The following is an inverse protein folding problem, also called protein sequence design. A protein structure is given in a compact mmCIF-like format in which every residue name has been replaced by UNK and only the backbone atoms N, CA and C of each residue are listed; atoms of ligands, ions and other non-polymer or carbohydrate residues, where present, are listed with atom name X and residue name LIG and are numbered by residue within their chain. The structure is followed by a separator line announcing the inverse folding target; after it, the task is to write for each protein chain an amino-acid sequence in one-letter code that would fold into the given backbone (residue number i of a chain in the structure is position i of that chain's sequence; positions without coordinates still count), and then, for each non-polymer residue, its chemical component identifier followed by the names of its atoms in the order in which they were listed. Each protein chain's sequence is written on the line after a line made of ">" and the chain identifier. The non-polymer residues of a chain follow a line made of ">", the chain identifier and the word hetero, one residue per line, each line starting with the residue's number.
data_IF_781759315160
#
_entry.id   IF_781759315160
#
_cell.length_a   1.000
_cell.length_b   1.000
_cell.length_c   1.000
_cell.angle_alpha   90.00
_cell.angle_beta   90.00
_cell.angle_gamma   90.00
#
_symmetry.space_group_name_H-M   'P 1'
#
loop_
_entity.id
_entity.type
_entity.pdbx_description
1 polymer ?
#
# COMPACT_ATOMS: atom_id res chain seq x y z
N UNK A 1 -12.59 3.81 -12.91
CA UNK A 1 -11.62 5.39 -13.44
C UNK A 1 -10.49 5.25 -13.91
N UNK A 2 -10.41 5.75 -14.27
CA UNK A 2 -8.70 5.72 -15.23
C UNK A 2 -7.90 7.06 -15.17
N UNK A 3 -6.69 7.19 -15.66
CA UNK A 3 -5.76 8.04 -16.06
C UNK A 3 -5.86 8.27 -17.70
N UNK A 4 -6.30 9.45 -18.28
CA UNK A 4 -6.09 10.21 -19.43
C UNK A 4 -4.70 10.17 -20.01
N UNK A 5 -4.25 11.14 -18.99
CA UNK A 5 -3.05 11.75 -19.15
C UNK A 5 -1.88 12.02 -18.13
N UNK A 6 -0.82 11.38 -18.07
CA UNK A 6 0.48 11.72 -17.29
C UNK A 6 1.38 12.53 -18.08
N UNK A 7 1.81 13.49 -17.24
CA UNK A 7 3.08 14.29 -17.60
C UNK A 7 4.16 13.90 -16.08
N UNK A 8 5.30 13.23 -16.63
CA UNK A 8 6.63 13.84 -15.55
C UNK A 8 7.36 14.69 -16.28
N UNK A 9 8.54 15.60 -15.19
CA UNK A 9 9.51 15.79 -14.95
C UNK A 9 10.35 15.63 -14.19
N UNK A 10 11.54 15.26 -14.52
CA UNK A 10 12.68 15.18 -14.15
C UNK A 10 12.11 14.03 -12.62
N UNK A 11 11.64 13.33 -12.93
CA UNK A 11 11.05 11.65 -12.26
C UNK A 11 11.39 10.50 -12.48
N UNK A 12 12.48 10.41 -11.63
CA UNK A 12 13.31 8.59 -11.63
C UNK A 12 14.12 8.75 -12.78
N UNK A 13 14.15 8.42 -13.92
CA UNK A 13 15.07 7.98 -15.12
C UNK A 13 14.12 8.93 -16.47
N UNK A 14 12.78 9.80 -16.32
CA UNK A 14 12.16 10.13 -17.18
C UNK A 14 13.05 11.58 -16.66
N UNK A 15 13.31 12.34 -17.95
CA UNK A 15 13.79 13.88 -17.58
C UNK A 15 12.69 14.80 -18.06
N UNK A 16 12.19 14.01 -19.25
CA UNK A 16 10.32 14.42 -19.51
C UNK A 16 9.48 13.53 -20.26
N UNK A 17 8.11 13.25 -19.60
CA UNK A 17 7.52 12.51 -20.30
C UNK A 17 6.44 12.93 -20.39
N UNK A 18 5.54 13.01 -21.69
CA UNK A 18 3.72 13.25 -22.00
C UNK A 18 3.45 12.44 -22.72
N UNK A 19 2.06 11.52 -21.75
CA UNK A 19 1.66 10.56 -21.85
C UNK A 19 0.20 10.46 -21.91
N UNK A 20 -0.59 9.98 -23.16
CA UNK A 20 -1.63 9.60 -23.23
C UNK A 20 -2.11 8.27 -23.09
N UNK A 21 -3.09 7.92 -21.87
CA UNK A 21 -3.32 6.61 -21.64
C UNK A 21 -4.38 5.94 -22.17
N UNK A 22 -4.26 4.77 -22.78
CA UNK A 22 -6.37 4.57 -23.42
C UNK A 22 -6.59 3.79 -22.43
N UNK A 23 -7.76 4.46 -21.59
CA UNK A 23 -8.98 3.60 -21.19
C UNK A 23 -9.54 2.44 -20.89
N UNK A 24 -9.45 1.89 -21.91
CA UNK A 24 -10.25 0.62 -22.13
C UNK A 24 -8.95 -0.79 -22.70
N UNK A 25 -8.06 -0.34 -22.88
CA UNK A 25 -7.01 -1.38 -23.24
C UNK A 25 -6.01 -1.86 -22.14
N UNK A 26 -5.82 -2.88 -21.60
CA UNK A 26 -4.71 -3.22 -20.93
C UNK A 26 -3.58 -2.71 -21.58
N UNK A 27 -2.59 -1.96 -21.23
CA UNK A 27 -1.06 -1.46 -22.07
C UNK A 27 -0.04 -1.94 -21.36
N UNK A 28 0.80 -3.30 -22.60
CA UNK A 28 1.97 -3.75 -21.96
C UNK A 28 3.20 -2.54 -22.57
N UNK A 29 3.97 -2.41 -21.42
CA UNK A 29 4.96 -1.77 -21.26
C UNK A 29 6.17 -3.03 -21.38
N UNK A 30 7.08 -2.97 -22.69
CA UNK A 30 8.11 -4.12 -23.31
C UNK A 30 9.30 -3.01 -23.20
N UNK A 31 10.07 -4.06 -23.04
CA UNK A 31 11.72 -3.49 -22.91
C UNK A 31 12.69 -4.26 -21.72
N UNK A 32 14.35 -3.82 -22.18
CA UNK A 32 15.00 -4.72 -21.43
C UNK A 32 14.92 -3.41 -20.14
N UNK A 33 15.61 -4.43 -18.62
CA UNK A 33 15.61 -3.68 -17.31
C UNK A 33 16.19 -2.76 -17.53
N UNK A 34 15.83 -1.79 -16.18
CA UNK A 34 16.33 -0.48 -16.03
C UNK A 34 15.78 0.82 -17.32
N UNK A 35 14.77 0.13 -17.89
CA UNK A 35 14.95 1.49 -18.85
C UNK A 35 13.84 2.44 -18.73
N UNK A 36 13.31 1.74 -17.82
CA UNK A 36 12.09 2.83 -17.20
C UNK A 36 10.37 2.78 -16.82
N UNK A 37 10.05 0.81 -16.95
CA UNK A 37 9.22 0.33 -16.80
C UNK A 37 8.48 0.69 -15.90
N UNK A 38 9.40 0.20 -14.63
CA UNK A 38 8.66 0.17 -12.94
C UNK A 38 8.80 1.68 -12.92
N UNK A 39 9.20 2.50 -13.29
CA UNK A 39 9.49 3.91 -12.77
C UNK A 39 8.38 4.30 -13.10
N UNK A 40 7.59 4.28 -14.44
CA UNK A 40 5.72 4.69 -14.72
C UNK A 40 5.38 4.07 -13.65
N UNK A 41 4.98 3.36 -13.69
CA UNK A 41 4.21 2.39 -12.90
C UNK A 41 4.24 2.91 -11.45
N UNK A 42 5.36 3.02 -10.71
CA UNK A 42 6.00 4.10 -9.38
C UNK A 42 5.16 5.36 -9.42
N UNK A 43 5.16 5.98 -11.22
CA UNK A 43 4.80 7.32 -11.16
C UNK A 43 3.06 7.40 -10.78
N UNK A 44 2.38 6.49 -11.44
CA UNK A 44 1.19 6.76 -11.34
C UNK A 44 0.49 6.00 -9.85
N UNK A 45 1.72 4.81 -9.35
CA UNK A 45 0.89 4.83 -8.05
C UNK A 45 1.62 5.98 -6.61
N UNK A 46 2.61 6.59 -7.05
CA UNK A 46 2.53 7.79 -5.99
C UNK A 46 2.08 8.99 -6.38
N UNK A 47 1.11 9.40 -7.96
CA UNK A 47 0.07 10.08 -7.97
C UNK A 47 -1.05 10.16 -7.16
N UNK A 48 -1.47 8.48 -7.28
CA UNK A 48 -2.29 8.16 -6.30
C UNK A 48 -2.40 7.80 -4.90
N UNK A 49 -1.28 7.80 -4.28
CA UNK A 49 -1.19 7.23 -2.63
C UNK A 49 -0.23 8.40 -1.63
N UNK A 50 0.64 9.41 -2.58
CA UNK A 50 1.45 10.09 -2.26
C UNK A 50 2.67 9.54 -1.56
N UNK A 51 2.98 7.79 -1.95
CA UNK A 51 3.68 7.05 -1.18
C UNK A 51 4.49 6.45 -2.66
N UNK A 52 5.88 5.90 -2.30
CA UNK A 52 6.47 5.21 -2.67
C UNK A 52 6.51 3.62 -2.53
N UNK A 53 6.45 2.65 -3.55
CA UNK A 53 6.61 1.67 -3.16
C UNK A 53 8.14 0.89 -3.08
N UNK A 54 9.01 1.93 -3.28
CA UNK A 54 10.33 1.35 -3.66
C UNK A 54 11.21 1.97 -2.59
N UNK A 55 10.98 3.06 -2.24
CA UNK A 55 11.47 3.97 -1.37
C UNK A 55 11.05 4.58 -0.43
N UNK A 56 11.55 4.66 0.80
CA UNK A 56 11.25 6.14 2.36
C UNK A 56 10.95 7.02 2.09
N UNK A 57 12.24 7.62 0.87
CA UNK A 57 12.37 8.95 0.53
C UNK A 57 12.30 9.37 -0.94
N UNK A 58 11.65 10.18 -0.50
CA UNK A 58 10.77 11.29 -1.45
C UNK A 58 11.91 11.88 -2.60
N UNK A 59 13.29 11.75 -2.10
CA UNK A 59 14.55 12.20 -2.51
C UNK A 59 14.83 11.74 -3.50
N UNK A 60 14.95 10.46 -3.27
CA UNK A 60 15.47 9.44 -4.75
C UNK A 60 14.43 9.23 -5.40
N UNK A 61 13.43 10.13 -6.00
CA UNK A 61 12.47 10.19 -7.06
C UNK A 61 12.73 11.01 -7.81
N UNK A 62 13.60 11.73 -7.42
CA UNK A 62 13.69 13.43 -8.07
C UNK A 62 15.03 12.59 -9.10
N UNK A 63 15.29 12.76 -10.68
CA UNK A 63 16.08 12.39 -11.83
C UNK A 63 17.82 12.77 -11.35
N UNK A 64 18.25 11.98 -11.63
CA UNK A 64 19.87 12.02 -11.17
C UNK A 64 20.71 13.31 -11.24
N UNK A 65 20.21 13.85 -13.03
CA UNK A 65 20.63 14.62 -13.85
C UNK A 65 20.19 16.05 -13.18
N UNK A 66 19.17 16.30 -12.79
CA UNK A 66 18.41 17.42 -11.63
C UNK A 66 19.25 17.66 -10.73
N UNK A 67 20.09 16.85 -10.16
CA UNK A 67 20.61 17.08 -8.26
C UNK A 67 21.63 17.92 -8.67
N UNK A 68 22.04 18.37 -9.74
CA UNK A 68 23.50 19.70 -9.86
C UNK A 68 22.31 20.48 -10.58
N UNK A 69 21.08 21.07 -10.47
CA UNK A 69 20.51 22.01 -10.74
C UNK A 69 20.43 22.97 -9.93
N UNK A 70 20.25 24.25 -9.61
CA UNK A 70 20.12 24.95 -8.68
C UNK A 70 19.15 24.86 -7.68
N UNK A 71 17.85 24.41 -8.18
CA UNK A 71 16.52 23.77 -7.56
C UNK A 71 16.35 22.49 -7.66
N UNK A 72 16.80 21.21 -7.34
CA UNK A 72 16.04 20.42 -7.93
C UNK A 72 15.13 19.69 -7.74
N UNK A 73 14.14 19.46 -8.54
CA UNK A 73 12.54 19.11 -8.18
C UNK A 73 11.84 18.16 -9.34
N UNK A 74 11.31 17.24 -8.56
CA UNK A 74 10.49 16.29 -9.90
C UNK A 74 9.12 16.79 -9.94
N UNK A 75 8.25 16.70 -11.10
CA UNK A 75 6.98 17.13 -11.37
C UNK A 75 6.14 15.98 -11.80
N UNK A 76 5.18 15.59 -11.38
CA UNK A 76 4.31 14.49 -11.81
C UNK A 76 2.71 14.83 -11.78
N UNK A 77 2.13 14.98 -13.27
CA UNK A 77 0.77 15.41 -13.35
C UNK A 77 -0.24 14.30 -14.22
N UNK A 78 -1.41 14.18 -13.15
CA UNK A 78 -2.08 13.09 -13.85
C UNK A 78 -3.50 13.66 -14.02
N UNK A 79 -4.20 13.84 -15.33
CA UNK A 79 -5.52 13.59 -15.26
C UNK A 79 -6.48 12.20 -15.40
N UNK A 80 -7.62 12.70 -14.53
CA UNK A 80 -8.09 11.56 -14.08
C UNK A 80 -9.46 11.41 -14.35
N UNK A 81 -9.91 10.66 -14.97
CA UNK A 81 -11.34 10.58 -15.37
C UNK A 81 -12.15 9.36 -14.35
N UNK A 82 -13.12 9.73 -13.62
CA UNK A 82 -14.01 9.34 -12.37
C UNK A 82 -14.77 8.48 -13.25
N UNK A 83 -15.76 7.82 -12.74
CA UNK A 83 -16.93 6.56 -13.15
C UNK A 83 -18.15 8.06 -13.93
N UNK A 84 -17.82 9.10 -13.25
CA UNK A 84 -19.22 10.02 -13.40
C UNK A 84 -18.28 10.78 -13.82
N UNK A 85 -17.74 10.79 -15.33
CA UNK A 85 -17.30 11.64 -15.88
C UNK A 85 -16.57 13.18 -15.64
N UNK A 86 -15.77 12.94 -14.25
CA UNK A 86 -15.73 14.31 -13.88
C UNK A 86 -13.88 14.09 -13.71
N UNK A 87 -13.77 14.77 -14.68
CA UNK A 87 -12.25 14.93 -15.07
C UNK A 87 -11.29 16.13 -13.92
N UNK A 88 -10.57 15.41 -13.39
CA UNK A 88 -9.61 15.78 -12.11
C UNK A 88 -8.27 15.61 -12.18
N UNK A 89 -7.33 17.00 -12.45
CA UNK A 89 -5.90 17.16 -12.59
C UNK A 89 -5.44 16.93 -11.22
N UNK A 90 -4.10 15.96 -10.93
CA UNK A 90 -3.49 16.30 -9.49
C UNK A 90 -2.28 16.45 -9.83
N UNK A 91 -1.69 17.27 -9.34
CA UNK A 91 -0.15 17.89 -9.51
C UNK A 91 0.52 17.44 -8.18
N UNK A 92 1.81 16.93 -8.66
CA UNK A 92 2.50 16.71 -7.17
C UNK A 92 3.71 17.06 -7.56
N UNK A 93 4.30 17.84 -6.82
CA UNK A 93 6.25 18.57 -7.14
C UNK A 93 6.97 18.00 -5.66
N UNK A 94 8.12 18.12 -5.82
CA UNK A 94 9.07 17.32 -5.31
C UNK A 94 9.93 18.68 -5.25
N UNK A 95 10.89 18.83 -4.42
CA UNK A 95 11.77 20.31 -4.78
C UNK A 95 12.83 20.03 -3.49
N UNK A 96 13.83 20.33 -3.82
CA UNK A 96 14.45 20.16 -2.32
C UNK A 96 15.18 21.53 -2.33
N UNK A 97 15.16 22.15 -1.24
CA UNK A 97 15.86 23.52 -0.85
C UNK A 97 16.88 23.18 -0.01
N UNK A 98 17.73 23.69 -1.01
CA UNK A 98 19.31 23.83 -0.37
C UNK A 98 19.81 24.90 0.59
N UNK A 99 19.66 24.11 1.97
CA UNK A 99 19.94 25.66 2.96
C UNK A 99 21.69 26.16 2.37
N UNK A 100 21.44 27.39 2.23
CA UNK A 100 22.84 28.31 2.42
C UNK A 100 23.85 27.84 2.87
N UNK A 101 25.47 27.36 2.59
CA UNK A 101 26.33 27.19 3.68
C UNK A 101 26.18 25.53 4.15
N UNK A 102 25.14 24.90 3.67
CA UNK A 102 25.01 23.44 4.42
C UNK A 102 26.13 22.31 3.56
N UNK A 103 27.11 22.17 4.32
CA UNK A 103 28.06 20.60 3.83
C UNK A 103 27.25 19.63 3.16
N UNK A 104 27.72 19.29 2.42
CA UNK A 104 27.19 17.89 1.56
C UNK A 104 25.93 17.54 0.84
N UNK A 105 25.15 19.13 0.33
CA UNK A 105 24.01 18.63 -0.08
C UNK A 105 22.44 18.46 0.78
N UNK A 106 22.77 18.59 1.77
CA UNK A 106 21.66 18.86 2.93
C UNK A 106 20.72 19.97 2.81
N UNK A 107 19.61 19.60 2.21
CA UNK A 107 18.17 20.00 1.96
C UNK A 107 17.29 19.93 2.46
N UNK A 108 15.84 20.28 2.54
CA UNK A 108 14.73 19.99 3.07
C UNK A 108 14.02 20.20 1.96
N UNK A 109 13.70 18.92 1.89
CA UNK A 109 12.55 17.65 0.72
C UNK A 109 11.03 19.08 1.21
N UNK A 110 10.85 19.11 0.00
CA UNK A 110 9.11 20.02 0.60
C UNK A 110 8.36 19.34 -0.82
N UNK A 111 7.44 18.86 -0.64
CA UNK A 111 5.94 18.26 -1.06
C UNK A 111 4.73 19.06 -1.19
N UNK A 112 4.23 19.38 -2.21
CA UNK A 112 3.58 20.28 -2.64
C UNK A 112 2.71 19.88 -3.35
N UNK A 113 1.00 19.99 -3.81
CA UNK A 113 0.06 19.11 -4.04
C UNK A 113 -0.99 19.98 -4.34
N UNK A 114 -1.15 19.77 -5.62
CA UNK A 114 -2.43 20.50 -6.35
C UNK A 114 -3.46 19.44 -6.76
N UNK A 115 -4.84 19.87 -6.53
CA UNK A 115 -5.76 19.71 -7.07
C UNK A 115 -6.65 20.59 -7.96
N UNK A 116 -6.51 20.35 -9.20
CA UNK A 116 -7.13 21.34 -10.37
C UNK A 116 -6.73 23.12 -9.97
N UNK A 117 -5.39 22.68 -9.58
CA UNK A 117 -4.57 23.87 -9.13
C UNK A 117 -4.49 24.49 -7.57
N UNK A 118 -5.57 24.16 -7.27
CA UNK A 118 -5.54 24.49 -5.36
C UNK A 118 -4.70 23.51 -4.89
N UNK A 119 -3.81 24.14 -3.83
CA UNK A 119 -2.96 23.88 -2.78
C UNK A 119 -4.02 22.49 -2.09
N UNK A 120 -3.28 21.68 -1.76
CA UNK A 120 -4.37 20.38 -1.21
C UNK A 120 -3.23 19.65 -0.03
N UNK A 121 -3.84 18.91 0.81
CA UNK A 121 -2.84 17.98 1.59
C UNK A 121 -3.39 16.66 0.76
N UNK A 122 -2.34 15.82 1.60
CA UNK A 122 -1.64 14.43 1.03
C UNK A 122 -3.41 14.35 1.45
N UNK A 123 -4.12 13.71 2.38
CA UNK A 123 -5.22 13.30 2.71
C UNK A 123 -6.62 13.74 1.62
N UNK A 124 -6.47 14.89 1.45
CA UNK A 124 -7.78 15.18 0.17
C UNK A 124 -7.34 15.07 -1.21
N UNK A 125 -6.62 13.74 -1.56
CA UNK A 125 -6.19 13.49 -3.06
C UNK A 125 -6.27 11.75 -2.69
N UNK A 126 -5.69 11.10 -1.64
CA UNK A 126 -5.81 9.82 -1.81
C UNK A 126 -7.54 9.21 -1.89
N UNK A 127 -7.24 8.07 -2.26
CA UNK A 127 -8.92 8.02 -2.68
C UNK A 127 -9.52 8.48 -3.86
N UNK A 128 -9.18 9.64 -4.44
CA UNK A 128 -9.39 9.79 -5.73
C UNK A 128 -9.02 9.61 -6.65
N UNK A 129 -7.73 8.39 -6.75
CA UNK A 129 -7.29 7.01 -7.64
C UNK A 129 -6.97 6.10 -6.93
N UNK A 130 -8.12 5.35 -6.79
CA UNK A 130 -6.75 3.78 -6.11
C UNK A 130 -6.63 3.26 -7.38
N UNK A 131 -5.54 2.16 -6.90
CA UNK A 131 -4.53 1.52 -7.80
C UNK A 131 -4.49 0.43 -6.64
N UNK A 132 -4.09 -1.09 -7.47
CA UNK A 132 -3.41 -1.94 -6.81
C UNK A 132 -2.00 -2.42 -7.78
N UNK A 133 -1.08 -2.40 -6.66
CA UNK A 133 -0.40 -2.57 -7.75
C UNK A 133 0.16 -4.02 -7.31
N UNK A 134 0.62 -4.74 -8.41
CA UNK A 134 1.28 -6.25 -8.08
C UNK A 134 2.81 -6.04 -8.09
N UNK A 135 3.87 -6.43 -7.61
CA UNK A 135 5.30 -6.57 -7.39
C UNK A 135 6.02 -7.41 -6.85
N UNK A 136 7.13 -8.00 -7.21
CA UNK A 136 7.89 -9.32 -7.55
C UNK A 136 8.38 -9.63 -5.65
N UNK A 137 8.34 -8.32 -5.14
CA UNK A 137 8.83 -7.95 -3.60
C UNK A 137 7.24 -8.43 -2.92
N UNK A 138 6.66 -8.87 -3.63
CA UNK A 138 4.77 -9.05 -2.75
C UNK A 138 4.98 -10.36 -2.00
N UNK A 139 5.95 -10.73 -2.20
CA UNK A 139 6.15 -12.06 -1.71
C UNK A 139 6.81 -11.76 0.09
N UNK A 140 7.46 -10.90 0.10
CA UNK A 140 7.32 -9.99 1.79
C UNK A 140 6.11 -10.29 3.25
N UNK A 141 4.88 -10.50 2.12
CA UNK A 141 3.59 -10.38 2.49
C UNK A 141 3.63 -11.95 3.31
N UNK A 142 4.35 -12.73 2.75
CA UNK A 142 4.15 -14.31 3.22
C UNK A 142 5.49 -14.32 4.39
N UNK A 143 6.70 -14.55 3.57
CA UNK A 143 7.93 -14.42 3.81
C UNK A 143 8.62 -13.15 4.72
N UNK A 144 7.90 -11.96 4.64
CA UNK A 144 8.55 -10.76 5.13
C UNK A 144 8.23 -10.66 6.83
N UNK A 145 8.42 -9.32 7.05
CA UNK A 145 8.63 -8.91 8.78
C UNK A 145 6.83 -8.41 8.96
N UNK A 146 6.52 -8.80 9.95
CA UNK A 146 5.26 -7.79 10.21
C UNK A 146 4.88 -6.50 9.92
N UNK A 147 5.88 -6.06 9.68
CA UNK A 147 5.82 -4.21 8.96
C UNK A 147 5.50 -4.30 7.75
N UNK A 148 5.51 -5.23 6.98
CA UNK A 148 5.20 -5.40 5.33
C UNK A 148 3.45 -5.79 4.88
N UNK A 149 3.32 -6.54 6.31
CA UNK A 149 1.85 -6.99 6.43
C UNK A 149 1.15 -6.05 6.62
N UNK A 150 1.51 -5.19 7.64
CA UNK A 150 0.92 -3.85 8.13
C UNK A 150 0.76 -3.10 7.08
N UNK A 151 1.91 -2.16 6.27
CA UNK A 151 2.12 -1.52 5.57
C UNK A 151 1.14 -2.01 4.07
N UNK A 152 1.13 -2.68 3.78
CA UNK A 152 -0.37 -3.35 2.88
C UNK A 152 -2.04 -3.12 3.55
N UNK A 153 -2.03 -3.50 4.65
CA UNK A 153 -3.28 -3.41 5.10
C UNK A 153 -3.56 -1.82 5.76
N UNK A 154 -2.75 -0.88 5.73
CA UNK A 154 -2.45 0.31 5.75
C UNK A 154 -3.03 1.55 4.41
N UNK A 155 -1.67 0.85 3.21
CA UNK A 155 -2.49 1.12 2.05
C UNK A 155 -3.23 1.09 1.47
N UNK A 156 -3.94 0.02 1.61
CA UNK A 156 -5.06 -1.14 0.85
C UNK A 156 -6.30 -0.16 1.58
N UNK A 157 -6.34 -0.25 2.66
CA UNK A 157 -7.41 0.64 3.47
C UNK A 157 -7.82 2.20 3.16
N UNK A 158 -6.37 2.92 3.47
CA UNK A 158 -6.41 4.19 3.39
C UNK A 158 -6.70 4.81 2.06
N UNK A 159 -6.69 4.14 1.30
CA UNK A 159 -7.14 4.51 -0.19
C UNK A 159 -8.98 4.63 -0.21
N UNK A 160 -9.39 3.87 0.72
CA UNK A 160 -10.87 3.53 0.31
C UNK A 160 -11.84 4.46 1.65
N UNK A 161 -10.96 4.53 3.02
CA UNK A 161 -11.74 4.88 4.38
C UNK A 161 -10.62 6.55 4.63
N UNK A 162 -11.30 7.75 4.12
CA UNK A 162 -10.66 8.66 4.56
C UNK A 162 -10.27 8.54 6.66
N UNK A 163 -11.12 8.42 6.95
CA UNK A 163 -11.07 8.17 8.39
C UNK A 163 -10.29 7.57 8.98
N UNK A 164 -9.92 6.37 8.20
CA UNK A 164 -8.70 5.51 8.93
C UNK A 164 -7.37 6.19 8.04
N UNK A 165 -7.62 6.57 7.18
CA UNK A 165 -6.38 7.44 6.33
C UNK A 165 -5.91 8.50 7.68
N UNK A 166 -6.63 8.99 8.50
CA UNK A 166 -6.64 10.14 9.44
C UNK A 166 -6.09 9.41 10.71
N UNK A 167 -6.66 8.42 10.99
CA UNK A 167 -6.45 7.26 12.41
C UNK A 167 -4.83 7.23 11.74
N UNK A 168 -4.08 6.41 10.93
CA UNK A 168 -3.09 5.60 10.70
C UNK A 168 -1.86 7.36 10.85
N UNK A 169 -2.46 8.37 9.80
CA UNK A 169 -1.84 9.76 9.91
C UNK A 169 -1.15 9.80 11.41
N UNK A 170 -2.04 10.12 12.42
CA UNK A 170 -2.32 10.54 13.74
C UNK A 170 -1.26 9.99 14.90
N UNK A 171 -2.00 8.73 14.40
CA UNK A 171 -0.99 7.33 14.98
C UNK A 171 -0.19 7.65 14.76
N UNK A 172 0.89 7.42 13.47
CA UNK A 172 2.37 7.10 13.33
C UNK A 172 2.80 8.93 13.61
N UNK A 173 2.50 10.33 13.90
CA UNK A 173 2.52 10.95 14.32
C UNK A 173 3.03 11.28 15.79
N UNK A 174 2.18 10.46 16.40
CA UNK A 174 1.74 10.05 17.99
C UNK A 174 2.66 9.36 18.91
N UNK A 175 3.10 8.06 18.20
CA UNK A 175 4.14 7.44 18.24
C UNK A 175 5.24 7.13 18.83
N UNK A 176 5.96 8.58 18.06
CA UNK A 176 7.25 8.74 18.04
C UNK A 176 7.63 9.77 19.51
N UNK A 177 6.44 10.80 19.63
CA UNK A 177 6.63 11.78 20.42
C UNK A 177 6.19 11.15 21.89
N UNK A 178 5.17 9.91 22.22
CA UNK A 178 4.55 9.17 23.49
C UNK A 178 6.56 8.57 23.39
N UNK A 179 6.79 7.95 22.67
CA UNK A 179 8.36 7.26 22.91
C UNK A 179 9.45 7.83 23.61
N UNK A 180 9.51 9.32 22.98
CA UNK A 180 10.30 10.25 23.31
C UNK A 180 10.35 10.53 24.76
N UNK A 181 8.59 10.34 24.86
CA UNK A 181 8.55 10.85 26.66
C UNK A 181 8.43 9.81 27.45
N UNK A 182 8.41 8.38 27.17
CA UNK A 182 8.83 7.58 27.86
C UNK A 182 10.37 7.46 28.30
N UNK A 183 11.31 7.36 27.21
CA UNK A 183 12.82 7.53 27.42
C UNK A 183 13.05 8.76 28.40
N UNK A 184 12.32 10.18 28.10
CA UNK A 184 12.68 11.54 29.44
C UNK A 184 12.02 10.82 30.49
N UNK A 185 11.09 10.19 30.89
CA UNK A 185 10.21 9.94 31.99
C UNK A 185 11.34 8.48 32.72
N UNK A 186 12.23 7.35 32.00
CA UNK A 186 12.98 6.64 32.44
C UNK A 186 14.65 7.24 32.99
N UNK A 187 14.87 8.55 31.87
CA UNK A 187 16.09 9.25 32.96
C UNK A 187 15.30 10.32 33.75
N UNK A 188 14.35 9.77 34.18
CA UNK A 188 14.44 10.99 35.43
C UNK A 188 13.73 12.41 35.03
N UNK A 189 13.56 13.04 33.71
CA UNK A 189 13.40 14.31 33.06
C UNK A 189 11.83 14.50 32.44
N UNK A 190 11.09 13.60 32.85
CA UNK A 190 9.40 13.97 32.85
C UNK A 190 8.57 12.90 33.43
N UNK A 191 7.36 13.32 33.75
CA UNK A 191 6.25 12.68 35.10
C UNK A 191 5.79 12.16 33.69
N UNK A 192 4.75 11.10 34.55
CA UNK A 192 4.24 9.90 33.64
C UNK A 192 3.08 10.64 33.67
N UNK A 193 2.55 11.46 34.74
CA UNK A 193 1.33 12.48 33.80
C UNK A 193 1.18 13.22 32.70
N UNK A 194 2.66 13.40 32.29
CA UNK A 194 2.45 14.09 30.85
C UNK A 194 1.96 12.90 29.75
N UNK A 195 1.63 11.70 29.58
CA UNK A 195 1.63 10.81 29.19
C UNK A 195 0.10 11.11 28.56
N UNK A 196 -0.43 11.49 29.23
CA UNK A 196 -1.70 11.63 29.39
C UNK A 196 -2.78 12.04 28.01
N UNK A 197 -2.12 12.95 27.40
CA UNK A 197 -2.50 13.62 26.15
C UNK A 197 -2.22 12.37 25.12
N UNK A 198 -1.16 12.14 25.20
CA UNK A 198 -0.81 11.38 24.04
C UNK A 198 -1.11 10.19 24.00
N UNK A 199 -1.56 9.68 25.20
CA UNK A 199 -2.66 8.36 25.32
C UNK A 199 -3.43 8.21 25.20
N UNK A 200 -4.15 9.76 25.00
CA UNK A 200 -5.80 9.88 24.28
C UNK A 200 -5.68 9.75 22.83
N UNK A 201 -4.62 10.75 22.35
CA UNK A 201 -4.74 10.72 20.83
C UNK A 201 -4.07 9.25 20.11
N UNK A 202 -3.21 8.54 20.86
CA UNK A 202 -2.64 7.54 20.73
C UNK A 202 -4.09 5.90 20.55
N UNK A 203 -5.41 5.90 21.62
CA UNK A 203 -6.02 5.44 21.92
C UNK A 203 -7.08 5.72 21.14
N UNK A 204 -7.32 6.89 20.72
CA UNK A 204 -8.44 7.37 19.59
C UNK A 204 -8.22 6.55 18.29
N UNK A 205 -7.28 7.39 17.57
CA UNK A 205 -6.46 6.13 16.50
C UNK A 205 -6.28 5.15 16.28
N UNK A 206 -5.78 4.82 17.49
CA UNK A 206 -5.53 2.74 17.45
C UNK A 206 -6.85 2.11 17.11
N UNK A 207 -7.61 2.78 18.30
CA UNK A 207 -9.05 2.01 18.13
C UNK A 207 -9.76 1.88 16.56
N UNK A 208 -9.69 3.03 16.19
CA UNK A 208 -10.12 3.29 14.43
C UNK A 208 -9.51 1.92 13.83
N UNK A 209 -8.19 2.05 13.70
CA UNK A 209 -6.98 1.32 13.15
C UNK A 209 -7.28 -0.35 13.59
N UNK A 210 -7.35 -0.67 14.52
CA UNK A 210 -7.67 -2.14 15.02
C UNK A 210 -8.78 -2.54 14.15
N UNK A 211 -9.86 -1.76 15.02
CA UNK A 211 -11.37 -2.18 13.77
C UNK A 211 -11.14 -2.06 12.68
N UNK A 212 -11.11 -1.17 11.78
CA UNK A 212 -10.60 -0.99 10.44
C UNK A 212 -10.51 -2.39 9.89
N UNK A 213 -8.70 -2.26 10.77
CA UNK A 213 -7.87 -3.92 10.00
C UNK A 213 -8.81 -5.16 10.00
N UNK A 214 -9.40 -5.32 11.48
CA UNK A 214 -9.92 -6.30 11.62
C UNK A 214 -11.73 -6.62 10.16
N UNK A 215 -12.00 -5.82 10.26
CA UNK A 215 -13.19 -5.97 9.19
C UNK A 215 -12.93 -5.82 7.70
N UNK A 216 -11.54 -5.31 7.20
CA UNK A 216 -10.87 -5.33 5.82
C UNK A 216 -10.51 -7.00 6.54
N UNK A 217 -9.75 -7.75 6.74
CA UNK A 217 -9.22 -9.00 6.79
C UNK A 217 -10.32 -9.88 6.95
N UNK A 218 -11.53 -9.53 7.92
CA UNK A 218 -12.70 -10.86 6.84
C UNK A 218 -13.32 -10.57 5.85
N UNK A 219 -13.42 -9.39 4.90
CA UNK A 219 -14.08 -9.36 3.94
C UNK A 219 -13.01 -9.45 2.93
N UNK A 220 -11.59 -9.79 3.40
CA UNK A 220 -10.88 -9.71 2.27
C UNK A 220 -10.73 -11.14 1.95
N UNK A 221 -10.17 -12.14 3.26
CA UNK A 221 -10.43 -13.74 3.47
C UNK A 221 -11.57 -14.35 2.47
N UNK A 222 -12.54 -13.52 2.52
CA UNK A 222 -13.55 -14.53 1.58
C UNK A 222 -13.31 -14.13 0.19
N UNK A 223 -12.92 -13.32 -0.59
CA UNK A 223 -12.26 -13.13 -1.84
C UNK A 223 -10.51 -13.78 -1.86
N UNK A 224 -10.07 -13.91 -0.67
CA UNK A 224 -8.19 -14.57 -1.03
C UNK A 224 -8.39 -16.07 -0.81
N UNK A 225 -9.17 -16.52 0.04
CA UNK A 225 -9.96 -18.08 0.00
C UNK A 225 -10.30 -18.49 -1.60
N UNK A 226 -11.56 -17.93 -2.33
CA UNK A 226 -12.02 -17.78 -2.85
C UNK A 226 -10.47 -18.47 -4.41
N UNK A 227 -9.80 -17.23 -4.35
CA UNK A 227 -8.76 -16.97 -5.55
C UNK A 227 -7.70 -17.77 -5.36
N UNK A 228 -7.35 -18.17 -4.45
CA UNK A 228 -6.35 -19.21 -3.89
C UNK A 228 -6.76 -20.50 -4.18
N UNK A 229 -8.09 -20.66 -3.52
CA UNK A 229 -8.38 -22.43 -3.99
C UNK A 229 -8.44 -22.48 -5.63
N UNK A 230 -9.34 -21.55 -6.43
CA UNK A 230 -9.14 -21.49 -7.73
C UNK A 230 -7.38 -21.82 -8.14
N UNK A 231 -6.69 -20.98 -7.81
CA UNK A 231 -5.21 -20.87 -8.66
C UNK A 231 -4.16 -22.18 -8.06
N UNK A 232 -4.87 -23.26 -7.25
CA UNK A 232 -4.42 -24.52 -6.42
C UNK A 232 -5.51 -25.77 -7.41
N UNK A 233 -6.05 -25.24 -8.14
CA UNK A 233 -6.74 -26.38 -8.84
C UNK A 233 -7.82 -27.42 -7.46
N UNK A 234 -8.50 -26.61 -6.76
CA UNK A 234 -9.19 -26.47 -5.76
C UNK A 234 -8.43 -27.65 -4.36
N UNK A 235 -7.29 -27.60 -4.26
CA UNK A 235 -6.64 -28.37 -3.50
C UNK A 235 -6.34 -27.65 -1.81
N UNK A 236 -6.10 -26.51 -2.21
CA UNK A 236 -5.58 -25.88 -0.99
C UNK A 236 -6.43 -24.63 -1.06
N UNK A 237 -6.52 -24.44 0.98
CA UNK A 237 -7.22 -23.54 1.24
C UNK A 237 -6.04 -22.49 2.38
N UNK A 238 -6.27 -21.24 1.71
CA UNK A 238 -5.68 -19.85 2.42
C UNK A 238 -6.62 -19.42 3.78
N UNK A 239 -5.91 -18.99 4.31
CA UNK A 239 -7.19 -18.47 5.81
C UNK A 239 -6.03 -17.23 6.15
N UNK A 240 -7.15 -16.12 6.53
CA UNK A 240 -6.12 -14.27 6.69
C UNK A 240 -6.16 -14.43 8.67
N UNK A 241 -5.32 -14.21 9.56
CA UNK A 241 -5.89 -14.67 10.88
C UNK A 241 -5.25 -13.04 10.77
N UNK A 242 -6.20 -12.11 11.70
CA UNK A 242 -5.74 -10.85 12.30
C UNK A 242 -5.00 -11.01 13.98
N UNK A 243 -4.02 -11.04 14.46
CA UNK A 243 -3.38 -10.77 15.75
C UNK A 243 -2.90 -9.22 16.08
N UNK A 244 -4.09 -8.91 16.87
CA UNK A 244 -3.59 -7.74 17.67
C UNK A 244 -2.62 -7.80 18.55
N UNK A 245 -2.00 -6.66 19.01
CA UNK A 245 -0.95 -6.72 19.63
C UNK A 245 -1.39 -6.76 21.53
N UNK A 246 -2.52 -6.60 21.25
CA UNK A 246 -3.69 -6.72 22.28
C UNK A 246 -5.10 -7.78 22.25
N UNK A 247 -5.06 -8.31 22.91
CA UNK A 247 -7.08 -9.22 22.87
C UNK A 247 -8.18 -8.21 23.55
N UNK A 248 -8.91 -7.69 22.79
CA UNK A 248 -9.94 -6.60 23.53
C UNK A 248 -11.11 -8.22 24.16
N UNK A 249 -11.55 -8.01 24.99
CA UNK A 249 -12.31 -8.92 25.72
C UNK A 249 -13.71 -8.56 25.97
N UNK A 250 -14.77 -8.86 25.35
CA UNK A 250 -16.28 -8.40 25.31
C UNK A 250 -16.86 -9.35 26.36
N UNK A 251 -17.95 -8.52 26.94
CA UNK A 251 -19.32 -9.46 27.89
C UNK A 251 -19.66 -10.53 27.33
N UNK A 252 -19.96 -11.41 27.52
CA UNK A 252 -20.37 -12.57 27.06
C UNK A 252 -19.32 -14.09 26.88
N UNK A 253 -17.86 -13.33 26.80
CA UNK A 253 -17.20 -14.59 26.05
C UNK A 253 -16.59 -15.12 27.72
N UNK A 254 -17.41 -15.84 28.37
CA UNK A 254 -17.39 -16.24 29.48
C UNK A 254 -16.91 -17.89 29.41
N UNK A 255 -16.88 -18.23 28.32
CA UNK A 255 -16.48 -19.70 27.98
C UNK A 255 -15.12 -19.54 27.42
N UNK A 256 -14.23 -20.14 28.14
CA UNK A 256 -12.83 -20.22 28.23
C UNK A 256 -12.46 -21.14 26.83
N UNK A 257 -12.32 -20.57 25.71
CA UNK A 257 -12.18 -20.59 24.42
C UNK A 257 -10.48 -21.14 24.54
N UNK A 258 -10.29 -22.49 24.41
CA UNK A 258 -8.75 -23.09 24.14
C UNK A 258 -8.58 -22.88 23.17
N UNK A 259 -8.61 -21.72 22.02
CA UNK A 259 -8.71 -21.03 20.51
C UNK A 259 -7.71 -20.38 20.64
N UNK A 260 -6.67 -21.15 19.50
CA UNK A 260 -5.50 -20.19 19.39
C UNK A 260 -5.19 -19.05 19.35
N UNK A 261 -4.56 -18.12 19.53
CA UNK A 261 -4.46 -16.54 19.80
C UNK A 261 -4.63 -16.03 18.63
N UNK A 262 -6.01 -15.06 18.55
CA UNK A 262 -6.45 -14.56 17.17
C UNK A 262 -7.98 -13.72 17.46
N UNK A 263 -8.08 -13.14 17.41
CA UNK A 263 -9.39 -12.36 17.18
C UNK A 263 -10.42 -13.21 16.29
N UNK A 264 -11.44 -13.39 16.97
CA UNK A 264 -12.70 -13.98 15.97
C UNK A 264 -12.73 -13.07 15.10
N UNK A 265 -12.52 -13.44 13.51
CA UNK A 265 -12.66 -12.84 12.30
C UNK A 265 -14.62 -12.15 12.60
N UNK A 266 -14.96 -13.24 12.91
CA UNK A 266 -16.79 -13.13 12.61
C UNK A 266 -17.63 -12.10 13.32
N UNK A 267 -16.64 -11.16 13.98
CA UNK A 267 -17.21 -9.88 14.82
C UNK A 267 -16.81 -9.08 14.37
N UNK A 268 -18.02 -7.91 14.30
CA UNK A 268 -17.54 -6.67 14.28
C UNK A 268 -17.16 -5.66 15.78
N UNK A 269 -15.85 -5.44 15.45
CA UNK A 269 -15.20 -4.77 16.39
C UNK A 269 -15.65 -3.36 16.21
N UNK A 270 -16.25 -2.59 17.27
CA UNK A 270 -16.59 -1.39 17.28
C UNK A 270 -15.26 -0.17 18.62
N UNK A 271 -14.63 0.93 17.04
CA UNK A 271 -13.56 1.07 18.24
C UNK A 271 -13.88 1.78 19.30
N UNK A 272 -15.70 2.15 20.04
CA UNK A 272 -15.66 2.66 20.89
C UNK A 272 -15.58 1.06 22.29
N UNK A 273 -15.55 0.15 21.50
CA UNK A 273 -15.44 -0.72 22.41
C UNK A 273 -14.00 -1.16 22.50
N UNK A 274 -13.24 -0.99 21.69
CA UNK A 274 -11.91 -1.16 21.81
C UNK A 274 -11.33 -0.21 22.78
N UNK A 275 -11.73 1.52 22.64
CA UNK A 275 -10.37 2.33 23.36
C UNK A 275 -10.56 2.09 24.55
N UNK A 276 -11.43 2.12 25.50
CA UNK A 276 -11.62 1.73 26.83
C UNK A 276 -10.27 0.70 27.44
N UNK A 277 -10.48 -0.15 26.35
CA UNK A 277 -9.46 -1.45 26.82
C UNK A 277 -8.01 -0.96 26.31
N UNK A 278 -7.58 -0.82 25.16
CA UNK A 278 -6.32 -0.28 25.07
C UNK A 278 -5.60 1.02 25.99
N UNK A 279 -6.81 1.76 26.30
CA UNK A 279 -6.21 2.91 27.46
C UNK A 279 -5.97 1.90 28.75
N UNK A 280 -6.68 0.95 29.05
CA UNK A 280 -6.41 0.14 30.35
C UNK A 280 -5.33 -0.96 29.99
N UNK A 281 -4.57 -1.40 29.10
CA UNK A 281 -3.48 -2.04 28.64
C UNK A 281 -2.21 -0.79 28.48
N UNK A 282 -2.54 0.06 27.58
CA UNK A 282 -1.38 0.91 27.85
C UNK A 282 -0.71 1.55 29.03
N UNK A 283 -2.11 1.73 30.22
CA UNK A 283 -1.62 2.24 31.66
C UNK A 283 -1.06 0.66 32.47
N UNK A 284 -1.64 -0.66 32.44
CA UNK A 284 -1.19 -2.17 32.21
C UNK A 284 0.55 -1.76 32.02
N UNK A 285 0.82 -1.82 30.97
CA UNK A 285 2.17 -1.81 30.05
C UNK A 285 2.96 -0.24 30.71
N UNK A 286 2.43 0.45 31.61
CA UNK A 286 3.55 1.87 31.64
C UNK A 286 4.91 0.97 32.18
N UNK A 287 4.88 0.55 33.35
CA UNK A 287 6.42 0.65 34.27
C UNK A 287 6.96 -0.15 32.93
N UNK A 288 6.85 -1.08 32.38
CA UNK A 288 8.17 -2.00 31.39
C UNK A 288 7.67 -0.74 30.19
N UNK A 289 6.75 -0.07 29.50
CA UNK A 289 7.50 0.96 28.45
C UNK A 289 8.15 2.13 28.71
N UNK A 290 7.98 2.41 30.12
CA UNK A 290 9.01 3.42 30.74
C UNK A 290 11.22 2.58 30.41
N UNK A 291 10.47 1.35 31.11
CA UNK A 291 11.94 0.51 31.22
C UNK A 291 12.41 0.26 29.68
N UNK A 292 11.50 0.44 28.92
CA UNK A 292 11.96 0.45 27.59
C UNK A 292 12.36 1.03 26.65
N UNK A 293 11.33 2.30 26.86
CA UNK A 293 11.96 3.17 26.55
C UNK A 293 10.63 3.86 25.22
N UNK A 294 9.80 2.42 24.85
CA UNK A 294 8.74 2.51 23.82
C UNK A 294 7.72 1.78 24.20
N UNK A 295 6.06 1.83 23.37
CA UNK A 295 5.10 1.43 23.83
C UNK A 295 5.15 0.24 23.37
N UNK A 296 4.43 -0.73 24.24
CA UNK A 296 4.30 -1.74 23.59
C UNK A 296 3.17 -2.62 23.27
N UNK A 297 2.71 -2.58 23.44
CA UNK A 297 0.94 -2.31 22.62
C UNK A 297 0.22 -1.39 21.69
N UNK A 298 -0.72 -1.91 20.56
CA UNK A 298 -1.37 -1.38 19.87
C UNK A 298 -0.50 -1.45 17.96
N UNK A 299 -1.50 -0.53 17.16
CA UNK A 299 -1.73 -0.96 15.83
C UNK A 299 -0.32 -1.49 15.06
N UNK A 300 1.08 -0.39 16.11
CA UNK A 300 2.08 -0.61 15.39
C UNK A 300 2.61 -2.08 15.42
N UNK A 301 2.33 -2.92 16.45
CA UNK A 301 3.16 -4.20 16.90
C UNK A 301 2.20 -5.57 16.82
N UNK A 302 0.66 -5.17 15.86
CA UNK A 302 -0.41 -6.01 14.85
C UNK A 302 0.48 -7.07 14.29
N UNK A 303 -0.10 -8.11 13.83
CA UNK A 303 0.62 -9.33 13.30
C UNK A 303 -0.68 -9.77 11.96
N UNK A 304 -0.28 -9.60 10.98
CA UNK A 304 -1.61 -10.31 9.40
C UNK A 304 -0.37 -11.92 9.56
N UNK A 305 -1.21 -12.93 9.70
CA UNK A 305 -0.65 -14.20 9.30
C UNK A 305 -1.53 -15.11 8.45
N UNK A 306 -0.73 -15.39 7.54
CA UNK A 306 -1.39 -16.14 6.56
C UNK A 306 -0.88 -17.81 7.00
N UNK A 307 -2.04 -18.71 6.49
CA UNK A 307 -1.41 -19.78 6.99
C UNK A 307 -2.36 -20.81 5.32
N UNK A 308 -1.80 -22.09 5.00
CA UNK A 308 -2.27 -22.91 4.19
C UNK A 308 -2.64 -24.35 4.55
N UNK A 309 -3.91 -24.48 4.38
CA UNK A 309 -3.79 -25.88 5.10
C UNK A 309 -3.94 -25.71 6.19
N UNK A 310 -3.31 -24.99 7.08
CA UNK A 310 -3.37 -24.96 8.67
C UNK A 310 -2.45 -24.93 8.96
N UNK A 311 -1.60 -24.45 8.26
CA UNK A 311 0.24 -24.51 8.25
C UNK A 311 0.48 -22.80 8.05
N UNK A 312 1.21 -22.20 8.78
CA UNK A 312 1.71 -20.82 9.03
C UNK A 312 2.61 -21.23 7.32
N UNK A 313 1.89 -20.10 6.60
CA UNK A 313 2.82 -20.25 4.93
C UNK A 313 4.21 -19.32 5.34
N UNK A 314 4.08 -18.49 5.64
CA UNK A 314 5.86 -18.27 5.58
C UNK A 314 6.88 -19.42 6.67
N UNK A 315 6.55 -19.89 7.16
CA UNK A 315 6.83 -20.62 8.05
C UNK A 315 7.14 -22.15 7.27
N UNK A 316 6.46 -22.73 7.05
CA UNK A 316 6.04 -24.18 5.97
C UNK A 316 5.73 -23.82 4.57
N UNK A 317 5.28 -22.69 3.83
CA UNK A 317 4.76 -22.63 2.95
C UNK A 317 6.53 -22.88 1.72
N UNK A 318 5.75 -23.65 0.79
CA UNK A 318 7.53 -23.50 -0.65
C UNK A 318 7.11 -22.30 -1.10
N UNK A 319 8.18 -21.68 -1.97
CA UNK A 319 7.89 -20.48 -2.94
C UNK A 319 6.74 -20.48 -3.71
N UNK A 320 5.92 -21.46 -4.48
CA UNK A 320 5.21 -21.41 -5.21
C UNK A 320 4.25 -21.17 -4.56
N UNK A 321 3.88 -21.94 -3.64
CA UNK A 321 2.68 -21.91 -2.55
C UNK A 321 2.33 -19.68 -1.89
N UNK A 322 3.69 -19.60 -1.70
CA UNK A 322 3.96 -18.30 -1.20
C UNK A 322 3.58 -17.32 -2.61
N UNK A 323 3.76 -17.60 -3.64
CA UNK A 323 3.46 -16.58 -4.82
C UNK A 323 1.86 -17.06 -4.90
N UNK A 324 1.44 -18.07 -4.83
CA UNK A 324 0.08 -18.41 -5.10
C UNK A 324 -0.57 -17.93 -3.88
N UNK A 325 -0.17 -17.59 -2.97
CA UNK A 325 -1.05 -16.88 -1.64
C UNK A 325 -0.86 -15.58 -1.95
N UNK A 326 0.07 -14.56 -2.46
CA UNK A 326 0.61 -13.38 -2.51
C UNK A 326 -0.74 -13.04 -3.64
N UNK A 327 -1.07 -14.24 -4.99
CA UNK A 327 -1.31 -13.77 -5.94
C UNK A 327 -2.60 -13.26 -5.70
N UNK A 328 -3.48 -14.53 -4.91
CA UNK A 328 -4.23 -14.70 -4.35
C UNK A 328 -5.09 -13.86 -3.50
N UNK A 329 -4.13 -12.80 -3.16
CA UNK A 329 -4.47 -11.71 -1.73
C UNK A 329 -4.45 -10.69 -2.66
N UNK A 330 -3.72 -10.44 -3.41
CA UNK A 330 -3.52 -9.21 -4.43
C UNK A 330 -5.46 -9.31 -5.37
N UNK A 331 -5.49 -10.39 -6.25
CA UNK A 331 -6.78 -10.24 -7.03
C UNK A 331 -7.89 -9.92 -5.69
N UNK A 332 -7.73 -10.80 -4.54
CA UNK A 332 -8.59 -10.22 -3.50
C UNK A 332 -8.92 -8.77 -2.95
N UNK A 333 -7.86 -8.55 -2.80
CA UNK A 333 -7.25 -6.89 -2.81
C UNK A 333 -8.46 -5.91 -4.15
N UNK A 334 -8.29 -6.55 -5.43
CA UNK A 334 -8.61 -5.60 -6.06
C UNK A 334 -9.93 -6.13 -6.56
N UNK A 335 -10.53 -6.60 -6.05
CA UNK A 335 -12.39 -7.69 -5.84
C UNK A 335 -12.70 -6.58 -4.37
N UNK A 336 -12.06 -6.68 -3.06
CA UNK A 336 -13.01 -6.02 -2.57
C UNK A 336 -12.59 -4.41 -2.54
N UNK A 337 -11.82 -3.75 -3.30
CA UNK A 337 -11.45 -1.95 -3.59
C UNK A 337 -12.96 -1.81 -4.72
N UNK A 338 -12.87 -2.17 -5.31
CA UNK A 338 -14.37 -2.26 -6.44
C UNK A 338 -15.39 -2.46 -5.94
N UNK A 339 -15.76 -3.55 -4.90
CA UNK A 339 -16.87 -3.64 -4.07
C UNK A 339 -16.80 -2.52 -3.83
N UNK A 340 -15.83 -1.57 -2.87
CA UNK A 340 -15.82 -0.54 -1.69
C UNK A 340 -16.12 0.47 -2.79
N UNK A 341 -15.42 0.88 -3.53
CA UNK A 341 -15.49 1.67 -4.67
C UNK A 341 -16.77 2.09 -5.29
N UNK A 342 -16.87 0.69 -5.97
CA UNK A 342 -18.13 0.32 -6.84
C UNK A 342 -17.51 0.71 -8.23
N UNK A 343 -16.11 0.91 -8.46
CA UNK A 343 -15.36 0.64 -9.66
C UNK A 343 -14.41 -0.07 -9.77
N UNK A 344 -13.90 -0.34 -11.09
CA UNK A 344 -12.28 -0.93 -10.67
C UNK A 344 -10.86 -0.15 -10.37
N UNK A 345 -10.07 -0.41 -9.45
CA UNK A 345 -8.52 0.48 -9.26
C UNK A 345 -7.82 0.06 -10.85
N UNK A 346 -7.00 1.19 -10.76
CA UNK A 346 -5.92 0.97 -11.45
C UNK A 346 -4.96 -0.40 -11.12
N UNK A 347 -4.85 -1.00 -12.29
CA UNK A 347 -4.21 -2.29 -11.70
C UNK A 347 -2.88 -1.88 -12.79
N UNK A 348 -1.61 -1.88 -11.82
CA UNK A 348 -0.50 -2.40 -12.11
C UNK A 348 0.21 -3.21 -11.49
N UNK A 349 1.04 -3.83 -12.40
CA UNK A 349 1.56 -5.33 -12.96
C UNK A 349 3.26 -5.01 -12.80
N UNK A 350 3.87 -4.99 -12.02
CA UNK A 350 5.55 -5.01 -12.37
C UNK A 350 5.90 -6.83 -12.28
N UNK A 351 6.44 -7.05 -13.65
CA UNK A 351 6.96 -8.05 -14.30
C UNK A 351 6.34 -9.33 -13.79
N UNK A 352 5.58 -9.37 -12.61
CA UNK A 352 4.88 -10.14 -12.26
C UNK A 352 4.60 -11.79 -12.96
N UNK A 353 4.03 -11.33 -14.67
CA UNK A 353 3.87 -12.43 -15.50
C UNK A 353 4.31 -13.20 -15.72
N UNK A 354 5.96 -12.75 -15.86
CA UNK A 354 7.23 -13.77 -16.25
C UNK A 354 6.86 -14.82 -15.20
N UNK A 355 7.01 -14.08 -14.16
CA UNK A 355 7.09 -15.68 -12.68
C UNK A 355 6.37 -16.26 -12.43
N UNK A 356 5.55 -16.47 -13.20
CA UNK A 356 4.18 -17.30 -13.32
C UNK A 356 4.24 -18.20 -14.16
N UNK A 357 3.63 -19.15 -14.13
CA UNK A 357 3.65 -20.49 -14.87
C UNK A 357 2.25 -20.44 -15.75
N UNK A 358 2.48 -21.35 -16.67
CA UNK A 358 1.10 -20.80 -17.70
C UNK A 358 -0.13 -20.49 -17.47
N UNK A 359 -0.77 -22.12 -16.49
CA UNK A 359 -1.59 -21.69 -16.05
C UNK A 359 -2.28 -20.39 -14.79
N UNK A 360 -1.31 -20.33 -14.00
CA UNK A 360 -1.64 -19.20 -12.99
C UNK A 360 -1.53 -17.61 -13.90
N UNK A 361 -0.73 -17.50 -14.94
CA UNK A 361 -0.68 -16.82 -16.09
C UNK A 361 -2.00 -16.21 -16.84
N UNK A 362 -2.57 -17.73 -17.24
CA UNK A 362 -4.37 -17.66 -18.09
C UNK A 362 -5.12 -17.21 -17.42
N UNK A 363 -5.06 -17.66 -16.08
CA UNK A 363 -6.15 -17.68 -14.54
C UNK A 363 -5.98 -16.20 -14.66
N UNK A 364 -4.70 -14.97 -14.32
CA UNK A 364 -4.59 -13.69 -14.22
C UNK A 364 -4.71 -12.94 -15.15
N UNK A 365 -4.47 -12.86 -16.47
CA UNK A 365 -4.97 -12.42 -17.78
C UNK A 365 -6.32 -12.61 -17.87
N UNK A 366 -7.02 -13.63 -18.07
CA UNK A 366 -8.67 -13.61 -17.40
C UNK A 366 -9.72 -12.70 -16.63
N UNK A 367 -8.64 -12.39 -15.45
CA UNK A 367 -9.31 -11.81 -14.23
C UNK A 367 -9.04 -10.26 -14.89
N UNK A 368 -7.94 -9.60 -15.17
CA UNK A 368 -7.62 -8.34 -15.63
C UNK A 368 -8.44 -7.52 -16.72
N UNK A 369 -9.01 -8.68 -17.65
CA UNK A 369 -9.79 -8.12 -18.80
C UNK A 369 -10.72 -7.54 -18.74
N UNK A 370 -11.88 -7.47 -17.32
CA UNK A 370 -12.76 -6.76 -16.69
C UNK A 370 -12.65 -5.43 -16.14
N UNK A 371 -11.22 -4.93 -16.03
CA UNK A 371 -10.40 -3.88 -14.88
C UNK A 371 -10.16 -2.88 -16.40
N UNK A 372 -10.83 -1.89 -15.98
CA UNK A 372 -11.07 -0.73 -16.73
C UNK A 372 -9.78 -0.11 -17.60
N UNK A 373 -8.44 0.14 -16.37
CA UNK A 373 -6.94 0.57 -16.83
C UNK A 373 -6.27 -0.61 -16.15
N UNK A 374 -5.39 -0.89 -16.97
CA UNK A 374 -4.02 -2.40 -16.72
C UNK A 374 -3.11 -1.69 -17.05
N UNK A 375 -2.01 -1.80 -16.01
CA UNK A 375 -0.72 -1.36 -17.27
C UNK A 375 0.35 -2.84 -16.87
N UNK A 376 0.90 -3.61 -17.42
CA UNK A 376 1.78 -4.27 -17.27
C UNK A 376 2.83 -4.56 -18.04
N UNK A 377 4.19 -4.13 -16.86
CA UNK A 377 5.65 -4.25 -17.47
C UNK A 377 6.10 -5.68 -17.82
N UNK A 378 6.77 -5.90 -18.97
CA UNK A 378 7.62 -6.93 -19.11
C UNK A 378 8.70 -6.81 -20.07
N UNK A 379 9.61 -7.76 -19.96
CA UNK A 379 11.06 -7.95 -20.79
C UNK A 379 10.85 -8.67 -21.88
N UNK A 380 9.71 -9.53 -22.17
CA UNK A 380 9.59 -10.84 -23.45
C UNK A 380 7.69 -10.17 -23.76
N UNK A 381 7.50 -10.09 -25.26
CA UNK A 381 6.08 -10.36 -25.52
C UNK A 381 5.62 -11.59 -25.65
N UNK A 382 6.38 -12.79 -25.92
CA UNK A 382 6.06 -14.34 -26.13
C UNK A 382 5.14 -14.98 -24.97
N UNK A 383 5.58 -14.74 -24.03
CA UNK A 383 4.26 -14.92 -22.68
C UNK A 383 3.27 -14.40 -22.82
N UNK A 384 2.40 -13.83 -23.55
CA UNK A 384 1.35 -13.45 -23.99
C UNK A 384 0.90 -14.39 -24.80
N UNK A 385 -0.17 -14.36 -24.93
CA UNK A 385 -1.00 -14.88 -26.20
C UNK A 385 -1.42 -14.09 -27.22
N UNK A 386 -1.40 -14.61 -28.45
CA UNK A 386 -1.65 -13.29 -29.94
C UNK A 386 -2.94 -12.54 -29.45
N UNK A 387 -4.05 -13.54 -28.78
CA UNK A 387 -5.08 -12.78 -28.83
C UNK A 387 -5.15 -11.65 -28.08
N UNK A 388 -4.29 -11.96 -26.90
CA UNK A 388 -4.37 -10.94 -25.89
C UNK A 388 -3.79 -9.55 -26.43
N UNK A 389 -2.37 -9.90 -26.81
CA UNK A 389 -1.50 -8.76 -27.39
C UNK A 389 -2.51 -7.35 -28.72
N UNK A 390 -3.60 -8.46 -29.21
CA UNK A 390 -4.47 -8.21 -30.40
C UNK A 390 -5.00 -7.15 -29.59
N UNK A 391 -5.46 -6.80 -27.79
CA UNK A 391 -6.16 -6.64 -27.13
C UNK A 391 -5.42 -5.33 -26.52
N UNK A 392 -4.46 -5.67 -26.28
CA UNK A 392 -3.38 -4.64 -25.63
C UNK A 392 -2.88 -3.36 -26.80
N UNK A 393 -2.65 -2.16 -26.02
CA UNK A 393 -1.51 -1.49 -26.01
C UNK A 393 -0.73 -1.58 -26.16
N UNK A 394 0.74 -2.19 -27.32
CA UNK A 394 1.60 -2.47 -26.73
C UNK A 394 3.10 -1.13 -27.11
N UNK A 395 3.66 -0.71 -26.05
CA UNK A 395 4.41 0.42 -26.05
C UNK A 395 6.04 -0.36 -25.37
N UNK A 396 6.87 0.21 -26.34
CA UNK A 396 8.21 -0.25 -25.99
C UNK A 396 8.91 0.69 -24.99
N UNK A 397 9.60 0.40 -24.23
CA UNK A 397 9.91 0.97 -23.25
C UNK A 397 11.83 1.37 -23.40
N UNK A 398 12.64 2.41 -23.57
CA UNK A 398 14.17 2.90 -23.74
C UNK A 398 14.57 3.52 -23.06
N UNK A 399 15.70 3.73 -22.48
CA UNK A 399 16.03 5.14 -22.05
C UNK A 399 14.99 6.23 -21.32
N UNK A 400 14.31 5.74 -20.61
CA UNK A 400 13.26 6.47 -20.31
C UNK A 400 12.43 7.59 -21.56
N UNK A 401 11.87 6.84 -22.66
CA UNK A 401 11.15 7.04 -23.37
C UNK A 401 10.14 6.00 -23.95
N UNK A 402 9.31 6.83 -24.09
CA UNK A 402 7.81 5.88 -24.50
C UNK A 402 7.45 5.75 -25.98
N UNK A 403 7.90 4.90 -27.18
CA UNK A 403 7.85 5.01 -27.99
C UNK A 403 6.68 4.15 -28.58
N UNK A 404 5.30 4.89 -28.84
CA UNK A 404 3.86 4.37 -29.26
C UNK A 404 4.04 3.74 -30.68
N UNK A 405 2.91 2.77 -30.60
CA UNK A 405 3.03 2.26 -31.87
C UNK A 405 2.93 3.24 -33.26
N UNK A 406 3.37 3.04 -34.03
CA UNK A 406 3.62 3.46 -35.21
C UNK A 406 2.03 3.21 -36.24
N UNK A 407 1.24 4.52 -36.47
CA UNK A 407 -0.31 4.08 -37.03
C UNK A 407 -0.04 3.50 -38.08
#
# INVERSE_FOLDING_TARGET
>A
MHIDHLSLTNFRNYARLELSLPARSPIVLHGANAQGKTSLLEAIYYVATARSPHTSTDRQLIHWRAEDDPIPFARLSAEVCSRSDTHTRIEMTLMLERAEGAPNGAGRLRKSIRLNGLEKRVMDIVGLINVVLFLPQDLTLVEGAPADRRRFMDHTLGQVDAAYLEAVDLYERVLPQRNALLRRIAEKRGKPSELDYWDEQLVRAGSIIIAGRQRFLRELEVNAQREHYQLTGRRETLTLRYQPSFLPTFAGDGQLSFAVPGLDLHRDLDPAQIAPQFAAQLKAELDESVMRGATLCGPHRDELRLSINERDAGLYGSRGQARTAVMALKLAELAWMRDRIGEYPILLLDEVIAELDAQRRAYLLDRIDGVTQTLVTTTELDIFTEDFLKRATVWRVSEGQIALPQE
#
